data_IF_949771528535
#
_entry.id   IF_949771528535
#
_cell.length_a   1.000
_cell.length_b   1.000
_cell.length_c   1.000
_cell.angle_alpha   90.00
_cell.angle_beta   90.00
_cell.angle_gamma   90.00
#
_symmetry.space_group_name_H-M   'P 1'
#
loop_
_entity.id
_entity.type
_entity.pdbx_description
1 polymer ?
#
# COMPACT_ATOMS: atom_id res chain seq x y z
N UNK A 1 29.69 -6.56 -4.06
CA UNK A 1 29.71 -5.42 -5.09
C UNK A 1 29.11 -4.16 -4.09
N UNK A 2 28.26 -4.63 -3.29
CA UNK A 2 27.62 -3.28 -2.17
C UNK A 2 28.77 -2.99 -1.07
N UNK A 3 29.35 -4.39 -0.93
CA UNK A 3 30.28 -3.95 0.57
C UNK A 3 31.77 -3.65 0.14
N UNK A 4 32.04 -3.73 -1.56
CA UNK A 4 33.10 -2.57 -2.41
C UNK A 4 32.95 -1.34 -2.04
N UNK A 5 31.60 -0.79 -2.64
CA UNK A 5 30.82 0.76 -2.98
C UNK A 5 30.03 0.95 -1.80
N UNK A 6 30.48 1.03 -1.19
CA UNK A 6 29.37 1.43 0.42
C UNK A 6 28.16 2.70 -0.57
N UNK A 7 26.40 2.60 -0.46
CA UNK A 7 26.04 3.73 -0.99
C UNK A 7 26.41 4.85 -0.70
N UNK A 8 26.60 5.68 -0.65
CA UNK A 8 26.76 7.31 0.32
C UNK A 8 24.98 7.72 0.09
N UNK A 9 24.96 7.80 1.27
CA UNK A 9 23.12 8.42 1.25
C UNK A 9 23.27 9.80 1.83
N UNK A 10 22.93 10.92 1.20
CA UNK A 10 23.04 12.40 0.77
C UNK A 10 22.41 13.19 1.72
N UNK A 11 22.02 13.63 1.73
CA UNK A 11 20.54 14.57 2.94
C UNK A 11 19.63 14.72 2.11
N UNK A 12 20.41 15.35 0.70
CA UNK A 12 19.32 15.58 -0.42
C UNK A 12 18.75 14.40 -1.05
N UNK A 13 18.70 13.44 -0.55
CA UNK A 13 18.47 12.05 -0.98
C UNK A 13 16.79 12.26 -1.29
N UNK A 14 16.13 12.28 -2.21
CA UNK A 14 15.01 12.01 -1.95
C UNK A 14 13.52 11.34 -1.30
N UNK A 15 14.30 10.36 -0.70
CA UNK A 15 13.16 9.24 -0.14
C UNK A 15 13.59 9.40 1.21
N UNK A 16 12.33 9.31 2.17
CA UNK A 16 12.55 9.12 3.56
C UNK A 16 11.40 8.03 3.93
N UNK A 17 12.33 6.89 4.80
CA UNK A 17 11.72 5.63 5.53
C UNK A 17 10.93 6.39 6.52
N UNK A 18 9.92 6.04 6.58
CA UNK A 18 8.99 6.23 7.98
C UNK A 18 8.83 4.62 8.60
N UNK A 19 9.56 4.54 9.09
CA UNK A 19 9.76 3.03 10.08
C UNK A 19 8.72 2.92 10.96
N UNK A 20 7.53 1.47 11.17
CA UNK A 20 7.40 0.97 12.36
C UNK A 20 8.39 0.68 13.81
N UNK A 21 9.20 1.09 13.84
CA UNK A 21 10.35 0.91 15.04
C UNK A 21 9.37 0.43 15.97
N UNK A 22 11.00 0.47 17.26
CA UNK A 22 9.94 -0.04 18.45
C UNK A 22 9.70 0.99 19.44
N UNK A 23 10.35 1.84 19.02
CA UNK A 23 10.11 3.17 19.73
C UNK A 23 8.71 3.74 19.33
N UNK A 24 7.98 3.23 18.33
CA UNK A 24 6.94 3.89 17.66
C UNK A 24 5.95 3.08 18.04
N UNK A 25 6.30 1.50 18.58
CA UNK A 25 5.78 0.31 19.08
C UNK A 25 5.26 0.89 20.85
N UNK A 26 6.51 0.80 21.14
CA UNK A 26 6.25 1.81 22.73
C UNK A 26 5.76 2.83 22.83
N UNK A 27 5.28 4.00 22.26
CA UNK A 27 4.50 4.56 22.14
C UNK A 27 3.02 5.12 21.96
N UNK A 28 2.80 4.39 20.41
CA UNK A 28 1.56 4.60 20.30
C UNK A 28 0.54 2.79 20.33
N UNK A 29 1.74 1.96 20.51
CA UNK A 29 0.88 0.36 20.72
C UNK A 29 1.25 -0.37 19.97
N UNK A 30 1.03 -1.92 20.06
CA UNK A 30 1.37 -2.89 19.22
C UNK A 30 0.78 -2.29 17.55
N UNK A 31 1.60 -2.74 16.60
CA UNK A 31 1.03 -3.09 15.61
C UNK A 31 0.03 -4.24 15.57
N UNK A 32 -1.46 -4.11 14.54
CA UNK A 32 -1.74 -3.40 13.22
C UNK A 32 -2.37 -1.85 14.24
N UNK A 33 -1.96 -0.76 14.23
CA UNK A 33 -2.42 0.57 14.60
C UNK A 33 -4.08 0.52 13.91
N UNK A 34 -4.83 1.33 14.44
CA UNK A 34 -6.03 1.86 14.11
C UNK A 34 -6.13 2.77 12.71
N UNK A 35 -6.71 2.62 11.86
CA UNK A 35 -6.91 3.00 10.53
C UNK A 35 -6.77 4.88 10.64
N UNK A 36 -7.44 5.32 12.03
CA UNK A 36 -7.40 7.03 11.93
C UNK A 36 -6.45 7.34 12.77
N UNK A 37 -5.25 6.55 13.11
CA UNK A 37 -3.52 6.72 13.45
C UNK A 37 -2.77 6.95 11.87
N UNK A 38 -2.50 6.04 10.70
CA UNK A 38 -2.64 6.26 9.59
C UNK A 38 -3.46 7.11 8.69
N UNK A 39 -4.90 7.60 8.78
CA UNK A 39 -4.77 9.13 8.70
C UNK A 39 -3.96 10.02 9.07
N UNK A 40 -4.07 10.19 10.59
CA UNK A 40 -3.13 11.10 10.88
C UNK A 40 -1.69 11.44 10.00
N UNK A 41 -0.87 10.36 9.97
CA UNK A 41 0.38 9.91 9.64
C UNK A 41 0.22 10.41 8.01
N UNK A 42 -0.97 9.96 7.40
CA UNK A 42 -0.96 10.63 5.68
C UNK A 42 -0.87 11.69 6.08
N UNK A 43 -1.90 12.77 7.12
CA UNK A 43 -2.11 13.97 6.68
C UNK A 43 -1.02 14.66 7.20
N UNK A 44 -0.32 14.24 8.20
CA UNK A 44 0.84 14.73 8.76
C UNK A 44 1.98 14.59 7.33
N UNK A 45 1.86 13.83 6.30
CA UNK A 45 3.02 13.76 5.45
C UNK A 45 2.40 14.50 3.66
N UNK A 46 1.64 15.43 3.91
CA UNK A 46 0.52 16.01 3.20
C UNK A 46 1.56 16.89 2.55
N UNK A 47 2.68 16.69 2.41
CA UNK A 47 4.37 17.88 1.55
C UNK A 47 4.90 17.07 0.73
N UNK A 48 4.71 15.21 1.32
CA UNK A 48 5.29 14.15 0.12
C UNK A 48 4.70 14.09 -1.02
N UNK A 49 5.68 14.54 -2.02
CA UNK A 49 5.24 14.19 -3.75
C UNK A 49 4.70 12.77 -4.17
N UNK A 50 4.79 11.99 -3.14
CA UNK A 50 4.39 10.41 -3.16
C UNK A 50 4.74 10.14 -1.81
N UNK A 51 3.62 9.33 -0.92
CA UNK A 51 3.72 8.44 0.14
C UNK A 51 3.35 7.46 -0.30
N UNK A 52 4.39 6.21 -0.54
CA UNK A 52 3.89 4.47 -0.36
C UNK A 52 3.49 4.00 1.04
N UNK A 53 2.64 3.06 1.15
CA UNK A 53 2.60 2.13 2.46
C UNK A 53 3.04 0.82 1.55
N UNK A 54 4.45 0.57 2.09
CA UNK A 54 4.38 -1.24 2.24
C UNK A 54 4.04 -2.07 3.12
N UNK A 55 2.29 -2.29 3.39
CA UNK A 55 1.58 -2.65 3.84
C UNK A 55 0.34 -3.03 2.94
N UNK A 56 0.02 -4.23 3.29
CA UNK A 56 -1.47 -4.89 2.74
C UNK A 56 -2.33 -4.26 4.05
N UNK A 57 -3.80 -3.63 3.03
CA UNK A 57 -4.66 -3.55 4.01
C UNK A 57 -6.19 -4.51 4.04
N UNK A 58 -5.49 -5.94 3.91
CA UNK A 58 -6.89 -6.91 3.13
C UNK A 58 -7.84 -7.22 4.35
N UNK A 59 -8.10 -6.25 5.46
CA UNK A 59 -9.48 -6.26 5.74
C UNK A 59 -9.79 -5.29 6.56
N UNK A 60 -10.97 -4.65 7.11
CA UNK A 60 -11.45 -3.88 7.55
C UNK A 60 -10.33 -3.70 8.99
N UNK A 61 -10.58 -2.32 9.35
CA UNK A 61 -10.07 -1.97 10.82
C UNK A 61 -10.94 -2.70 12.28
N UNK A 62 -10.06 -3.30 12.80
CA UNK A 62 -10.45 -3.98 13.86
C UNK A 62 -11.62 -3.32 14.90
N UNK A 63 -10.87 -2.05 15.23
CA UNK A 63 -11.21 -0.82 16.13
C UNK A 63 -12.25 0.09 15.40
N UNK A 64 -12.72 -0.45 14.53
CA UNK A 64 -14.09 0.33 13.46
C UNK A 64 -15.07 0.28 15.01
N UNK A 65 -16.07 1.47 15.13
CA UNK A 65 -16.89 1.73 15.83
C UNK A 65 -17.90 0.35 15.85
N UNK A 66 -18.38 0.45 14.91
CA UNK A 66 -19.11 -0.90 14.49
C UNK A 66 -18.66 -2.06 14.99
N UNK A 67 -17.46 -2.62 15.30
CA UNK A 67 -17.06 -3.99 15.53
C UNK A 67 -16.90 -3.82 16.82
N UNK A 68 -16.76 -2.64 17.63
CA UNK A 68 -16.90 -2.76 19.34
C UNK A 68 -18.48 -2.72 19.77
N UNK A 69 -19.66 -2.26 18.63
CA UNK A 69 -20.77 -2.43 19.13
C UNK A 69 -20.80 -4.14 19.22
N UNK A 70 -20.22 -4.42 18.02
CA UNK A 70 -21.22 -6.06 18.30
C UNK A 70 -20.20 -7.30 18.96
N UNK A 71 -18.58 -6.44 19.26
CA UNK A 71 -17.82 -7.09 20.13
C UNK A 71 -18.33 -7.26 22.34
N UNK A 72 -19.28 -5.86 22.01
CA UNK A 72 -19.58 -5.60 23.39
C UNK A 72 -20.93 -5.44 23.77
N UNK A 73 -21.27 -6.00 24.64
CA UNK A 73 -22.84 -5.57 24.82
C UNK A 73 -22.83 -4.37 25.54
N UNK A 74 -23.44 -3.17 24.91
CA UNK A 74 -23.68 -1.76 24.92
C UNK A 74 -24.88 -1.39 25.14
N UNK A 75 -24.98 -0.44 25.76
CA UNK A 75 -26.29 0.12 26.08
C UNK A 75 -26.87 0.59 25.12
N UNK A 76 -28.07 1.48 24.89
CA UNK A 76 -28.44 2.10 23.61
C UNK A 76 -27.89 3.65 23.30
N UNK A 77 -27.32 3.78 24.72
CA UNK A 77 -27.36 5.63 24.68
C UNK A 77 -25.63 5.30 23.96
N UNK A 78 -25.01 4.53 24.29
CA UNK A 78 -23.31 3.96 23.89
C UNK A 78 -23.45 3.43 22.58
N UNK A 79 -24.48 2.61 22.39
CA UNK A 79 -24.31 2.45 20.62
C UNK A 79 -25.00 3.06 19.61
N UNK A 80 -26.13 4.42 20.25
CA UNK A 80 -26.28 5.37 19.29
C UNK A 80 -25.04 6.35 18.81
N UNK A 81 -24.41 6.44 20.11
CA UNK A 81 -23.01 7.33 19.77
C UNK A 81 -22.01 6.66 18.73
N UNK A 82 -21.51 5.58 19.14
CA UNK A 82 -20.76 4.63 18.41
C UNK A 82 -21.16 4.37 16.59
N UNK A 83 -22.40 4.43 16.58
CA UNK A 83 -23.21 4.13 15.05
C UNK A 83 -23.25 5.59 14.29
N UNK A 84 -23.13 6.84 15.39
CA UNK A 84 -22.86 7.96 14.74
C UNK A 84 -21.12 8.54 14.53
N UNK A 85 -19.85 7.68 14.66
CA UNK A 85 -19.01 7.85 14.18
C UNK A 85 -18.41 7.31 13.22
N UNK A 86 -17.69 8.61 12.18
CA UNK A 86 -17.56 7.64 11.16
C UNK A 86 -16.40 6.22 11.29
N UNK A 87 -16.53 5.57 10.20
CA UNK A 87 -15.72 3.83 9.94
C UNK A 87 -13.91 4.19 10.33
N UNK A 88 -12.95 4.13 10.37
CA UNK A 88 -11.66 4.13 10.81
C UNK A 88 -11.11 3.75 9.45
N UNK A 89 -11.66 2.99 8.79
CA UNK A 89 -12.16 2.93 6.85
C UNK A 89 -11.80 3.93 6.37
N UNK A 90 -13.26 4.93 6.12
CA UNK A 90 -13.89 5.90 5.61
C UNK A 90 -12.74 6.97 6.38
N UNK A 91 -12.15 7.28 7.00
CA UNK A 91 -11.29 8.36 7.65
C UNK A 91 -9.93 8.25 6.83
N UNK A 92 -9.64 6.93 6.89
CA UNK A 92 -8.27 6.89 6.21
C UNK A 92 -8.52 6.70 4.47
N UNK A 93 -9.21 6.19 3.82
CA UNK A 93 -9.60 6.69 3.09
C UNK A 93 -10.10 8.23 2.66
N UNK A 94 -10.76 9.01 3.01
CA UNK A 94 -10.44 10.18 2.75
C UNK A 94 -9.09 11.11 3.01
N UNK A 95 -8.58 10.73 3.87
CA UNK A 95 -6.91 10.95 4.31
C UNK A 95 -6.25 10.72 2.82
N UNK A 96 -6.22 9.77 2.48
CA UNK A 96 -5.57 9.15 1.10
C UNK A 96 -5.87 10.18 -0.10
N UNK A 97 -7.07 10.20 -0.13
CA UNK A 97 -7.89 10.90 -1.54
C UNK A 97 -7.37 12.49 -1.36
N UNK A 98 -7.22 12.72 0.30
CA UNK A 98 -6.83 14.55 0.12
C UNK A 98 -5.42 14.84 0.09
N UNK A 99 -4.90 13.53 0.24
CA UNK A 99 -3.29 13.63 -0.03
C UNK A 99 -2.76 13.81 -1.78
N UNK A 100 -3.65 12.90 -2.46
CA UNK A 100 -4.22 12.64 -3.45
C UNK A 100 -2.43 12.11 -4.25
N UNK A 101 -1.67 11.39 -3.86
CA UNK A 101 -0.54 11.15 -3.82
C UNK A 101 0.24 9.82 -3.36
N UNK A 102 -0.91 8.93 -2.69
CA UNK A 102 -0.51 7.94 -2.04
C UNK A 102 -0.72 6.82 -2.66
N UNK A 103 -0.15 5.86 -2.75
CA UNK A 103 0.53 4.08 -3.16
C UNK A 103 0.45 3.24 -1.91
N UNK A 104 -0.79 2.23 -2.44
CA UNK A 104 -0.72 1.26 -1.36
C UNK A 104 -0.27 -0.35 -2.09
N UNK A 105 0.49 -0.75 -1.05
CA UNK A 105 0.74 -2.24 -1.85
C UNK A 105 -0.15 -3.15 -1.86
N UNK A 106 0.35 -4.11 -2.27
CA UNK A 106 -0.59 -5.58 -2.58
C UNK A 106 0.68 -6.58 -2.81
N UNK A 107 0.35 -7.90 -2.37
CA UNK A 107 0.81 -8.86 -2.17
C UNK A 107 0.35 -10.03 -3.15
N UNK A 108 1.75 -10.16 -4.19
CA UNK A 108 1.18 -11.25 -5.46
C UNK A 108 1.30 -12.51 -5.16
N UNK A 109 0.57 -13.35 -5.12
CA UNK A 109 1.05 -14.88 -5.25
C UNK A 109 0.27 -15.94 -6.34
N UNK A 110 0.24 -17.15 -6.31
CA UNK A 110 0.18 -18.50 -6.52
C UNK A 110 -1.33 -19.18 -5.79
N UNK A 111 -1.66 -19.03 -4.65
CA UNK A 111 -2.70 -19.63 -3.85
C UNK A 111 -4.01 -18.78 -3.66
N UNK A 112 -4.27 -17.83 -4.09
CA UNK A 112 -5.89 -16.92 -4.47
C UNK A 112 -6.37 -16.58 -5.72
N UNK A 113 -7.50 -17.03 -5.99
CA UNK A 113 -8.02 -16.58 -7.06
C UNK A 113 -8.57 -15.19 -7.70
N UNK A 114 -8.38 -14.42 -6.19
CA UNK A 114 -8.58 -13.20 -5.72
C UNK A 114 -8.29 -12.28 -6.57
N UNK A 115 -8.35 -11.57 -8.11
CA UNK A 115 -8.00 -10.88 -9.14
C UNK A 115 -7.92 -9.37 -8.47
N UNK A 116 -6.81 -8.71 -8.18
CA UNK A 116 -6.58 -7.32 -8.26
C UNK A 116 -7.58 -6.38 -8.97
N UNK A 117 -7.67 -5.34 -7.94
CA UNK A 117 -8.97 -4.27 -8.47
C UNK A 117 -7.81 -3.53 -9.24
N UNK A 118 -8.59 -2.95 -10.53
CA UNK A 118 -8.08 -2.56 -12.25
C UNK A 118 -6.70 -1.66 -11.40
N UNK A 119 -5.96 -2.23 -11.90
CA UNK A 119 -4.42 -0.99 -12.39
C UNK A 119 -4.50 -0.01 -12.45
N UNK A 120 -4.61 1.41 -11.51
CA UNK A 120 -4.55 2.61 -11.68
C UNK A 120 -3.01 2.96 -13.03
N UNK A 121 -2.17 1.84 -13.74
CA UNK A 121 -1.02 1.94 -14.09
C UNK A 121 -1.06 1.88 -15.35
N UNK A 122 -1.03 2.76 -16.27
CA UNK A 122 -0.78 2.36 -17.73
C UNK A 122 0.33 2.05 -18.43
N UNK A 123 0.64 1.05 -19.11
CA UNK A 123 1.95 0.76 -19.43
C UNK A 123 1.40 0.62 -21.05
N UNK A 124 2.36 1.75 -21.88
CA UNK A 124 2.70 1.44 -22.92
C UNK A 124 3.53 0.27 -23.20
N UNK A 125 3.68 -0.84 -23.73
CA UNK A 125 4.18 -1.67 -24.69
C UNK A 125 4.50 -1.56 -26.07
N UNK A 126 5.97 -1.23 -26.44
CA UNK A 126 6.51 -1.42 -27.86
C UNK A 126 7.19 -2.71 -28.25
N UNK A 127 6.95 -3.22 -29.33
CA UNK A 127 7.70 -4.36 -29.22
C UNK A 127 7.01 -6.30 -28.90
N UNK A 128 7.71 -6.90 -28.68
CA UNK A 128 6.94 -8.23 -28.07
C UNK A 128 6.44 -8.26 -26.63
N UNK A 129 5.16 -9.04 -26.83
CA UNK A 129 3.94 -8.80 -25.58
C UNK A 129 4.93 -9.42 -23.84
N UNK A 130 5.14 -7.80 -23.16
CA UNK A 130 6.42 -8.10 -22.23
C UNK A 130 5.74 -9.33 -21.01
N UNK A 131 4.78 -9.67 -21.07
CA UNK A 131 3.98 -10.73 -20.23
C UNK A 131 5.04 -12.07 -20.64
N UNK A 132 5.77 -12.08 -21.46
CA UNK A 132 6.64 -13.53 -21.99
C UNK A 132 7.72 -13.10 -21.31
N UNK A 133 8.32 -12.19 -20.83
CA UNK A 133 9.55 -11.87 -20.13
C UNK A 133 9.03 -11.68 -18.93
N UNK A 134 7.73 -11.56 -17.81
CA UNK A 134 7.30 -11.27 -16.46
C UNK A 134 7.14 -12.56 -16.07
N UNK A 135 7.22 -12.14 -14.33
CA UNK A 135 6.53 -13.58 -13.65
C UNK A 135 5.05 -13.37 -13.75
N UNK A 136 4.53 -14.49 -13.78
CA UNK A 136 2.88 -14.46 -14.05
C UNK A 136 2.41 -14.83 -12.27
N UNK A 137 1.85 -14.46 -11.80
CA UNK A 137 0.99 -14.69 -10.21
C UNK A 137 -1.00 -15.56 -11.09
N UNK A 138 -1.54 -16.12 -10.20
CA UNK A 138 -2.67 -16.80 -10.59
C UNK A 138 -3.54 -15.70 -9.38
N UNK A 139 -2.76 -15.09 -8.47
CA UNK A 139 -3.61 -14.44 -7.47
C UNK A 139 -3.15 -13.05 -7.25
N UNK A 140 -3.78 -12.46 -5.57
CA UNK A 140 -3.05 -11.58 -5.21
C UNK A 140 -4.06 -10.77 -3.64
N UNK A 141 -3.62 -10.74 -3.12
CA UNK A 141 -3.80 -9.97 -1.43
C UNK A 141 -4.15 -9.01 -1.49
N UNK A 142 -5.08 -8.11 -2.22
CA UNK A 142 -5.14 -6.53 -1.86
C UNK A 142 -5.97 -5.86 -0.98
N UNK A 143 -5.87 -4.65 -0.76
CA UNK A 143 -6.58 -4.04 0.20
C UNK A 143 -7.83 -4.19 0.07
N UNK A 144 -8.68 -3.71 0.89
CA UNK A 144 -10.31 -3.94 1.29
C UNK A 144 -10.28 -2.36 0.16
N UNK A 145 -12.06 -2.31 -0.58
CA UNK A 145 -11.94 -1.76 -1.63
C UNK A 145 -12.16 -0.49 -1.95
N UNK A 146 -12.61 0.68 -0.58
CA UNK A 146 -12.48 2.02 -0.16
C UNK A 146 -11.16 2.10 -0.33
N UNK A 147 -10.43 1.49 0.44
CA UNK A 147 -9.01 2.28 0.46
C UNK A 147 -7.75 2.34 -1.14
N UNK A 148 -8.39 1.26 -2.00
CA UNK A 148 -7.76 0.97 -3.29
C UNK A 148 -8.58 1.46 -3.72
N UNK A 149 -9.86 2.19 -3.91
CA UNK A 149 -10.34 3.24 -4.65
C UNK A 149 -10.11 4.63 -4.39
N UNK A 150 -9.42 4.67 -3.53
CA UNK A 150 -9.02 6.31 -2.85
C UNK A 150 -7.50 6.44 -3.26
N UNK A 151 -6.54 5.47 -2.78
CA UNK A 151 -5.51 5.04 -3.57
C UNK A 151 -4.95 5.94 -4.77
N UNK A 152 -3.93 6.39 -5.12
CA UNK A 152 -3.61 7.09 -6.20
C UNK A 152 -2.34 5.95 -7.28
N UNK A 153 -2.35 4.90 -6.79
CA UNK A 153 -1.70 3.39 -7.35
C UNK A 153 -1.92 2.86 -6.16
N UNK A 154 -1.64 1.40 -6.85
CA UNK A 154 -1.06 0.27 -6.38
C UNK A 154 -0.34 -0.69 -6.84
N UNK A 155 0.71 -1.00 -5.87
CA UNK A 155 2.26 -1.76 -6.13
C UNK A 155 2.47 -2.67 -5.67
N UNK A 156 3.01 -3.52 -6.67
CA UNK A 156 3.70 -5.17 -6.09
C UNK A 156 4.50 -4.52 -5.21
N UNK A 157 4.54 -5.78 -3.57
CA UNK A 157 5.49 -5.86 -3.05
C UNK A 157 5.99 -7.35 -2.95
N UNK A 158 6.00 -7.86 -3.86
CA UNK A 158 6.32 -9.33 -4.08
C UNK A 158 7.92 -9.69 -4.51
N UNK A 159 8.38 -10.32 -3.60
CA UNK A 159 9.88 -10.55 -3.75
C UNK A 159 10.16 -12.05 -4.56
N UNK A 160 10.59 -11.97 -5.32
CA UNK A 160 10.77 -13.89 -5.70
C UNK A 160 11.02 -14.28 -4.86
N UNK A 161 10.98 -15.87 -4.66
CA UNK A 161 10.85 -16.46 -3.71
C UNK A 161 12.30 -17.66 -3.70
N UNK A 162 13.18 -17.17 -4.68
CA UNK A 162 14.29 -17.97 -4.85
C UNK A 162 15.59 -18.04 -4.23
N UNK A 163 15.67 -16.72 -3.34
CA UNK A 163 17.10 -16.48 -2.80
C UNK A 163 16.92 -15.66 -1.36
N UNK A 164 17.39 -16.08 -0.48
CA UNK A 164 17.85 -16.22 1.38
C UNK A 164 18.00 -14.13 1.27
N UNK A 165 18.42 -13.67 -0.09
CA UNK A 165 18.93 -12.37 -0.37
C UNK A 165 18.84 -11.69 -1.24
N UNK A 166 17.80 -10.30 -1.27
CA UNK A 166 17.15 -9.96 -2.57
C UNK A 166 18.20 -9.15 -3.29
N UNK A 167 18.71 -9.72 -4.03
CA UNK A 167 19.30 -9.28 -5.61
C UNK A 167 18.71 -8.54 -6.66
N UNK A 168 17.74 -8.65 -7.09
CA UNK A 168 16.75 -7.91 -7.80
C UNK A 168 15.29 -7.86 -7.69
N UNK A 169 15.12 -6.50 -7.94
CA UNK A 169 13.72 -6.55 -7.63
C UNK A 169 13.05 -5.64 -8.95
N UNK A 170 11.73 -6.79 -9.30
CA UNK A 170 11.13 -6.64 -10.22
C UNK A 170 10.60 -5.51 -10.32
N UNK A 171 10.23 -5.00 -11.47
CA UNK A 171 9.86 -3.39 -11.67
C UNK A 171 8.77 -3.74 -12.50
N UNK A 172 8.21 -4.96 -13.18
CA UNK A 172 6.79 -5.26 -13.32
C UNK A 172 6.69 -6.65 -13.07
N UNK A 173 5.29 -7.17 -12.70
CA UNK A 173 4.86 -8.51 -12.66
C UNK A 173 3.55 -8.71 -13.87
N UNK A 174 3.14 -9.68 -13.38
CA UNK A 174 1.74 -9.54 -14.15
C UNK A 174 0.75 -11.16 -13.38
N UNK A 175 -0.75 -10.45 -13.44
CA UNK A 175 -1.91 -11.31 -12.67
C UNK A 175 -2.26 -11.82 -14.00
N UNK A 176 -2.68 -12.97 -14.45
CA UNK A 176 -3.56 -13.07 -15.47
C UNK A 176 -2.83 -12.26 -16.62
N UNK A 177 -4.24 -11.45 -17.26
CA UNK A 177 -4.03 -10.61 -18.28
C UNK A 177 -3.04 -9.39 -18.15
N UNK A 178 -3.02 -8.91 -16.98
CA UNK A 178 -2.69 -7.27 -16.54
C UNK A 178 -1.77 -7.43 -15.75
N UNK A 179 -0.48 -6.19 -16.36
CA UNK A 179 0.74 -6.34 -15.48
C UNK A 179 0.50 -5.30 -14.63
N UNK A 180 1.88 -5.46 -13.51
CA UNK A 180 1.53 -4.91 -12.41
C UNK A 180 2.69 -4.23 -11.85
N UNK A 181 3.00 -3.20 -11.51
CA UNK A 181 4.34 -2.02 -11.42
C UNK A 181 4.26 -3.06 -9.78
N UNK A 182 5.61 -3.23 -9.37
CA UNK A 182 6.37 -2.76 -8.38
C UNK A 182 5.71 -1.72 -7.39
N UNK A 183 5.66 -1.56 -5.93
CA UNK A 183 5.60 -0.36 -5.41
C UNK A 183 6.37 0.74 -5.32
N UNK A 184 7.99 0.28 -5.81
CA UNK A 184 8.84 1.38 -6.40
C UNK A 184 8.49 1.87 -7.77
N UNK A 185 8.28 1.29 -8.61
CA UNK A 185 8.07 1.66 -9.55
C UNK A 185 7.02 2.86 -9.81
N UNK A 186 5.99 2.43 -9.31
CA UNK A 186 4.71 3.19 -9.18
C UNK A 186 4.31 4.39 -8.11
N UNK A 187 5.28 4.33 -6.93
CA UNK A 187 5.61 5.48 -6.10
C UNK A 187 6.66 6.35 -7.15
N UNK A 188 7.47 5.89 -7.96
CA UNK A 188 8.32 6.82 -8.98
C UNK A 188 7.21 7.55 -9.84
N UNK A 189 6.60 6.40 -10.54
CA UNK A 189 5.72 7.11 -11.42
C UNK A 189 4.48 8.61 -11.12
N UNK A 190 3.89 8.26 -9.69
CA UNK A 190 3.49 9.25 -9.19
C UNK A 190 4.28 10.30 -8.86
N UNK A 191 5.10 9.88 -7.89
CA UNK A 191 5.94 11.51 -7.41
C UNK A 191 6.56 11.95 -8.44
N UNK A 192 6.85 11.62 -9.67
CA UNK A 192 7.30 12.36 -10.56
C UNK A 192 5.95 13.26 -11.98
N UNK A 193 4.74 12.92 -11.18
CA UNK A 193 3.51 13.53 -11.75
C UNK A 193 3.02 12.68 -12.98
N UNK A 194 3.57 11.24 -13.59
CA UNK A 194 3.62 10.64 -14.36
C UNK A 194 2.17 10.10 -14.31
N UNK A 195 1.38 10.60 -15.77
CA UNK A 195 0.16 9.64 -16.11
C UNK A 195 0.36 8.33 -16.38
N UNK A 196 1.46 8.09 -17.11
CA UNK A 196 1.79 6.94 -17.56
C UNK A 196 3.64 6.31 -17.89
N UNK A 197 3.82 5.15 -17.39
CA UNK A 197 5.06 4.84 -17.64
C UNK A 197 5.82 4.45 -19.55
N UNK A 198 6.23 4.81 -20.09
CA UNK A 198 7.04 4.50 -21.72
C UNK A 198 8.06 3.62 -21.00
#
# INVERSE_FOLDING_TARGET
>A
FQRILPREVYPEDPVVIIDIDDRSLAEIGQWPWSRNQLANLTNQAYAAAALGFDIVFAEPDRTNPKNLIASYDLNEELTKELVALPSNDELFAEAIENHGTVILGQALNNNQNILPTKTKFGLVTQGDDPKQFVTNYSGAQSNITILDASARGVGSMSIGNNDAIVRQLRKVESIGNQLVPSLALERTRVGAGACDVQ
#
